data_IF_264107494849
#
_entry.id   IF_264107494849
#
_cell.length_a   1.000
_cell.length_b   1.000
_cell.length_c   1.000
_cell.angle_alpha   90.00
_cell.angle_beta   90.00
_cell.angle_gamma   90.00
#
_symmetry.space_group_name_H-M   'P 1'
#
loop_
_entity.id
_entity.type
_entity.pdbx_description
1 polymer ?
#
# COMPACT_ATOMS: atom_id res chain seq x y z
N UNK A 1 -16.92 -2.57 4.89
CA UNK A 1 -16.39 -1.28 5.33
C UNK A 1 -15.03 -1.38 5.56
N UNK A 2 -14.21 -0.16 4.67
CA UNK A 2 -12.87 0.19 4.76
C UNK A 2 -12.59 1.12 5.83
N UNK A 3 -11.87 0.36 7.06
CA UNK A 3 -11.74 1.19 7.82
C UNK A 3 -10.68 2.13 7.98
N UNK A 4 -9.69 2.16 7.38
CA UNK A 4 -8.50 2.94 6.76
C UNK A 4 -9.36 4.37 6.58
N UNK A 5 -10.42 4.08 5.45
CA UNK A 5 -10.71 5.48 4.36
C UNK A 5 -11.68 6.09 5.76
N UNK A 6 -12.36 6.02 6.80
CA UNK A 6 -12.66 6.51 8.04
C UNK A 6 -11.88 7.71 8.62
N UNK A 7 -10.67 7.64 8.14
CA UNK A 7 -9.99 8.49 9.06
C UNK A 7 -8.95 9.64 8.66
N UNK A 8 -9.76 10.71 9.20
CA UNK A 8 -8.75 11.87 8.64
C UNK A 8 -7.54 11.97 8.19
N UNK A 9 -6.40 11.36 8.78
CA UNK A 9 -5.05 11.88 9.16
C UNK A 9 -4.52 10.69 8.07
N UNK A 10 -5.06 9.56 7.72
CA UNK A 10 -4.66 8.67 6.67
C UNK A 10 -5.17 8.67 5.44
N UNK A 11 -5.06 9.31 4.18
CA UNK A 11 -5.94 9.06 3.49
C UNK A 11 -5.13 8.13 1.75
N UNK A 12 -5.96 7.52 1.14
CA UNK A 12 -5.10 6.97 0.05
C UNK A 12 -6.76 6.87 -0.90
N UNK A 13 -5.79 6.97 -2.66
CA UNK A 13 -6.28 6.90 -3.71
C UNK A 13 -5.59 5.61 -4.24
N UNK A 14 -7.18 4.87 -5.03
CA UNK A 14 -6.51 3.34 -5.37
C UNK A 14 -7.21 4.02 -6.86
N UNK A 15 -6.59 3.47 -7.65
CA UNK A 15 -7.52 3.00 -9.56
C UNK A 15 -7.76 1.65 -9.34
N UNK A 16 -8.95 1.16 -9.30
CA UNK A 16 -9.40 -0.45 -10.09
C UNK A 16 -8.50 -0.98 -11.68
N UNK A 17 -7.96 -1.61 -11.58
CA UNK A 17 -7.99 -2.08 -12.49
C UNK A 17 -8.37 -3.59 -12.80
N UNK A 18 -8.41 -3.95 -14.19
CA UNK A 18 -9.34 -5.31 -14.30
C UNK A 18 -8.65 -6.24 -14.29
N UNK A 19 -7.30 -6.34 -14.79
CA UNK A 19 -6.60 -7.20 -14.79
C UNK A 19 -5.74 -7.85 -13.04
N UNK A 20 -5.49 -6.70 -12.38
CA UNK A 20 -4.87 -6.53 -11.41
C UNK A 20 -5.68 -6.12 -10.09
N UNK A 21 -7.13 -5.35 -10.38
CA UNK A 21 -7.33 -5.27 -9.04
C UNK A 21 -7.35 -3.68 -8.28
N UNK A 22 -7.72 -3.40 -7.41
CA UNK A 22 -7.29 -1.94 -6.62
C UNK A 22 -5.55 -1.47 -6.66
N UNK A 23 -4.98 -0.93 -7.68
CA UNK A 23 -3.73 0.06 -7.53
C UNK A 23 -3.88 0.98 -6.91
N UNK A 24 -2.69 1.18 -5.52
CA UNK A 24 -2.47 2.16 -4.62
C UNK A 24 -1.48 3.17 -5.46
N UNK A 25 -2.25 4.72 -6.05
CA UNK A 25 -1.85 5.64 -6.81
C UNK A 25 -0.86 6.75 -5.75
N UNK A 26 -1.90 6.95 -4.35
CA UNK A 26 -1.15 8.33 -3.38
C UNK A 26 -1.73 7.28 -2.16
N UNK A 27 -0.75 7.90 -0.86
CA UNK A 27 -0.89 8.15 0.30
C UNK A 27 -0.85 9.42 0.62
N UNK A 28 -1.54 10.17 1.14
CA UNK A 28 -1.54 11.59 1.66
C UNK A 28 -1.12 12.37 1.23
N UNK A 29 -1.64 12.56 -0.05
CA UNK A 29 -1.33 13.58 -1.31
C UNK A 29 -0.03 13.19 -2.16
N UNK A 30 0.59 12.18 -1.98
CA UNK A 30 1.84 12.17 -2.87
C UNK A 30 1.80 10.90 -3.70
N UNK A 31 1.47 10.96 -5.43
CA UNK A 31 1.43 10.15 -6.13
C UNK A 31 2.84 9.30 -6.39
N UNK A 32 2.69 8.12 -6.59
CA UNK A 32 3.78 8.09 -7.34
C UNK A 32 3.55 8.18 -9.04
N UNK A 33 4.85 8.28 -9.70
CA UNK A 33 5.03 8.64 -11.06
C UNK A 33 6.02 8.07 -12.04
N UNK A 34 5.29 8.14 -13.09
CA UNK A 34 5.89 6.99 -13.80
C UNK A 34 7.12 7.52 -14.70
N UNK A 35 7.14 8.79 -14.77
CA UNK A 35 8.40 9.49 -15.61
C UNK A 35 9.54 9.50 -14.39
N UNK A 36 9.20 10.00 -13.09
CA UNK A 36 9.86 9.46 -12.19
C UNK A 36 10.77 8.60 -11.12
N UNK A 37 10.03 7.31 -12.19
CA UNK A 37 9.75 6.04 -11.47
C UNK A 37 9.84 5.63 -10.22
N UNK A 38 8.78 6.21 -9.71
CA UNK A 38 8.06 6.58 -8.33
C UNK A 38 7.00 5.63 -7.97
N UNK A 39 7.26 5.01 -6.83
CA UNK A 39 5.69 3.90 -6.74
C UNK A 39 5.66 3.82 -5.23
N UNK A 40 4.32 3.37 -5.28
CA UNK A 40 3.96 3.13 -3.35
C UNK A 40 4.44 1.69 -3.77
N UNK A 41 5.49 1.29 -2.75
CA UNK A 41 5.61 -0.54 -2.19
C UNK A 41 5.02 -0.68 -0.77
N UNK A 42 4.25 -1.89 -1.09
CA UNK A 42 3.05 -2.48 -0.05
C UNK A 42 4.38 -3.61 0.78
N UNK A 43 4.61 -3.47 2.10
CA UNK A 43 5.79 -4.10 2.52
C UNK A 43 4.97 -4.63 4.02
N UNK A 44 5.20 -5.65 4.42
CA UNK A 44 4.67 -5.70 5.98
C UNK A 44 5.96 -6.84 7.10
N UNK A 45 5.76 -6.15 7.91
CA UNK A 45 6.91 -6.26 9.08
C UNK A 45 6.24 -7.28 10.36
N UNK A 46 6.61 -8.14 10.43
CA UNK A 46 6.44 -9.02 11.95
C UNK A 46 6.90 -8.32 12.72
N UNK A 47 6.41 -8.39 14.00
CA UNK A 47 7.49 -8.53 15.52
C UNK A 47 8.43 -8.34 15.37
N UNK A 48 9.10 -9.55 15.24
CA UNK A 48 10.34 -9.58 15.27
C UNK A 48 11.12 -8.58 14.53
N UNK A 49 10.63 -8.38 13.73
CA UNK A 49 11.72 -6.74 12.86
C UNK A 49 11.52 -7.07 11.46
N UNK A 50 11.27 -8.79 10.87
CA UNK A 50 11.53 -9.31 9.56
C UNK A 50 10.11 -8.30 8.77
N UNK A 51 10.80 -7.62 7.88
CA UNK A 51 10.17 -7.05 6.86
C UNK A 51 10.01 -8.19 5.31
N UNK A 52 8.64 -8.28 4.64
CA UNK A 52 8.72 -9.26 3.62
C UNK A 52 8.02 -8.13 2.55
N UNK A 53 8.09 -8.37 0.90
CA UNK A 53 6.98 -7.60 -0.28
C UNK A 53 6.19 -8.61 0.07
N UNK A 54 4.46 -8.60 0.49
CA UNK A 54 3.88 -9.69 -0.24
C UNK A 54 3.71 -9.67 -1.83
N UNK A 55 3.49 -11.13 -1.88
CA UNK A 55 3.43 -11.80 -4.12
C UNK A 55 1.73 -10.49 -4.35
N UNK A 56 1.22 -9.91 -3.36
CA UNK A 56 -0.06 -9.82 -3.46
C UNK A 56 -0.40 -8.41 -3.47
N UNK A 57 -1.29 -7.58 -4.33
CA UNK A 57 -1.61 -6.14 -4.08
C UNK A 57 -2.38 -5.89 -3.05
N UNK A 58 -2.86 -4.68 -2.81
CA UNK A 58 -3.50 -3.77 -1.72
C UNK A 58 -4.86 -4.31 -1.30
N UNK A 59 -5.65 -5.15 -2.97
CA UNK A 59 -6.58 -5.25 -2.60
C UNK A 59 -6.85 -6.82 -2.14
N UNK A 60 -5.65 -7.44 -1.83
CA UNK A 60 -5.98 -8.94 -1.37
C UNK A 60 -5.01 -9.08 -0.13
N UNK A 61 -3.60 -8.56 0.03
CA UNK A 61 -3.37 -8.92 1.32
C UNK A 61 -4.16 -8.84 2.55
N UNK A 62 -4.12 -9.70 3.50
CA UNK A 62 -4.24 -9.93 4.29
C UNK A 62 -3.36 -9.76 5.71
N UNK A 63 -2.74 -8.79 6.28
CA UNK A 63 -2.06 -8.76 7.47
C UNK A 63 -2.67 -9.58 8.61
N UNK A 64 -1.34 -10.48 9.23
CA UNK A 64 -1.65 -11.33 10.55
C UNK A 64 -1.90 -9.89 11.43
N UNK A 65 -2.66 -10.37 12.71
CA UNK A 65 -2.34 -9.67 14.06
C UNK A 65 -1.34 -9.05 14.59
N UNK A 66 -1.60 -7.30 14.27
CA UNK A 66 -0.41 -7.15 15.00
C UNK A 66 0.54 -7.05 14.39
N UNK A 67 0.89 -7.52 13.03
CA UNK A 67 1.50 -6.71 11.77
C UNK A 67 1.85 -5.21 11.30
N UNK A 68 2.67 -4.91 11.19
CA UNK A 68 2.61 -3.72 11.14
C UNK A 68 2.73 -3.63 9.17
N UNK A 69 1.65 -3.40 8.51
CA UNK A 69 1.76 -2.70 7.37
C UNK A 69 2.32 -1.34 6.88
N UNK A 70 2.91 -1.72 5.58
CA UNK A 70 4.21 -0.35 5.39
C UNK A 70 3.58 0.24 3.80
N UNK A 71 3.40 0.95 3.71
CA UNK A 71 3.50 1.61 2.59
C UNK A 71 4.81 2.45 2.08
N UNK A 72 5.62 2.40 1.64
CA UNK A 72 7.00 2.74 1.27
C UNK A 72 6.84 3.27 -0.33
N UNK A 73 7.08 4.91 0.15
CA UNK A 73 7.05 5.60 -1.39
C UNK A 73 8.68 5.15 -2.00
N UNK A 74 8.89 4.66 -3.06
CA UNK A 74 10.62 4.27 -3.38
C UNK A 74 10.66 4.27 -5.23
N UNK A 75 11.74 4.06 -5.57
CA UNK A 75 11.69 4.14 -6.89
C UNK A 75 12.35 2.48 -7.13
N UNK A 76 11.85 2.59 -8.67
CA UNK A 76 12.81 1.42 -9.80
C UNK A 76 13.45 1.46 -10.30
#
# INVERSE_FOLDING_TARGET
MRTLQDSTDFKFVVKEDHNYGPFLVSVNGVAGRTEDRTYWELLAEFKNGTTFRPDVGVGCFIPFPQQRVILKFTKY
#
